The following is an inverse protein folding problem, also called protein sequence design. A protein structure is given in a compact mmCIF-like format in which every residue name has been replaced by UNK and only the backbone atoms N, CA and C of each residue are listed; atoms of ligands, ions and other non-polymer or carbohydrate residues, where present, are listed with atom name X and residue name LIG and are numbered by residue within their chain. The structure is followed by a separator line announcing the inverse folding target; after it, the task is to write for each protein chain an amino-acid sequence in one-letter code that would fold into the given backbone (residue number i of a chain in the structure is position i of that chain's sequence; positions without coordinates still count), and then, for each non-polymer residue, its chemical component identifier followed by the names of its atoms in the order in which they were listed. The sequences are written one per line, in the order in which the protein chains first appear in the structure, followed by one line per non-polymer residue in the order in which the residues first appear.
data_IF_665551960237
#
_entry.id   IF_665551960237
#
_cell.length_a   1.000
_cell.length_b   1.000
_cell.length_c   1.000
_cell.angle_alpha   90.00
_cell.angle_beta   90.00
_cell.angle_gamma   90.00
#
_symmetry.space_group_name_H-M   'P 1'
#
loop_
_entity.id
_entity.type
_entity.pdbx_description
1 polymer ?
#
# COMPACT_ATOMS: atom_id res chain seq x y z
N UNK A 1 21.63 4.42 -10.35
CA UNK A 1 21.36 3.31 -8.98
C UNK A 1 21.76 3.76 -8.09
N UNK A 2 23.14 4.03 -7.92
CA UNK A 2 23.76 4.25 -6.54
C UNK A 2 23.37 5.96 -6.24
N UNK A 3 23.61 6.81 -7.35
CA UNK A 3 22.83 8.39 -6.79
C UNK A 3 21.70 8.30 -6.63
N UNK A 4 20.68 7.97 -6.79
CA UNK A 4 19.33 7.66 -6.76
C UNK A 4 19.17 7.13 -5.21
N UNK A 5 19.71 6.49 -4.64
CA UNK A 5 19.77 5.74 -3.10
C UNK A 5 20.48 7.07 -2.41
N UNK A 6 21.69 7.42 -2.91
CA UNK A 6 22.31 8.89 -2.06
C UNK A 6 21.23 10.07 -1.48
N UNK A 7 20.84 10.75 -3.26
CA UNK A 7 20.03 11.65 -2.87
C UNK A 7 18.72 11.18 -2.10
N UNK A 8 17.96 10.12 -2.32
CA UNK A 8 16.90 9.60 -1.28
C UNK A 8 17.17 9.53 0.54
N UNK A 9 18.41 9.19 0.59
CA UNK A 9 18.92 9.40 2.01
C UNK A 9 19.25 10.71 2.67
N UNK A 10 19.72 11.26 1.88
CA UNK A 10 19.30 12.92 1.89
C UNK A 10 18.21 14.23 1.61
N UNK A 11 17.16 13.11 2.11
CA UNK A 11 15.81 13.69 1.70
C UNK A 11 15.23 14.21 0.13
N UNK A 12 16.16 13.87 -0.70
CA UNK A 12 16.24 14.47 -2.05
C UNK A 12 15.25 13.81 -2.88
N UNK A 13 14.41 14.68 -4.00
CA UNK A 13 13.41 14.01 -4.43
C UNK A 13 14.05 13.72 -5.97
N UNK A 14 13.89 11.90 -6.13
CA UNK A 14 14.32 11.52 -7.87
C UNK A 14 13.48 12.05 -9.21
N UNK A 15 12.40 11.56 -8.62
CA UNK A 15 11.15 11.85 -9.38
C UNK A 15 10.04 11.88 -8.97
N UNK A 16 9.02 12.63 -9.30
CA UNK A 16 7.69 12.65 -8.85
C UNK A 16 6.43 12.24 -10.00
N UNK A 17 4.96 12.02 -9.66
CA UNK A 17 4.00 12.03 -10.79
C UNK A 17 3.66 12.99 -11.75
N UNK A 18 3.45 13.29 -12.66
CA UNK A 18 3.20 14.77 -12.95
C UNK A 18 1.59 15.23 -12.14
N UNK A 19 1.83 16.55 -12.08
CA UNK A 19 0.15 16.83 -11.43
C UNK A 19 -0.96 16.44 -12.40
N UNK A 20 -0.62 16.43 -13.49
CA UNK A 20 -1.85 16.85 -14.72
C UNK A 20 -2.40 15.18 -14.98
N UNK A 21 -2.00 14.14 -14.31
CA UNK A 21 -1.95 12.42 -14.31
C UNK A 21 -2.42 12.34 -13.07
N UNK A 22 -2.05 12.94 -12.10
CA UNK A 22 -2.05 12.86 -10.37
C UNK A 22 -3.86 12.51 -10.22
N UNK A 23 -5.11 11.62 -9.47
CA UNK A 23 -6.09 11.47 -9.71
C UNK A 23 -6.77 11.97 -8.48
N UNK A 24 -7.64 13.18 -8.45
CA UNK A 24 -8.08 14.32 -7.81
C UNK A 24 -7.97 13.45 -6.17
N UNK A 25 -8.01 12.24 -6.26
CA UNK A 25 -7.33 11.84 -4.50
C UNK A 25 -6.98 12.13 -4.04
N UNK A 26 -5.93 12.92 -4.30
CA UNK A 26 -4.39 13.72 -4.21
C UNK A 26 -3.96 15.07 -4.11
N UNK A 27 -5.59 15.88 -4.56
CA UNK A 27 -5.85 17.51 -4.27
C UNK A 27 -6.07 17.59 -2.60
N UNK A 28 -6.26 16.90 -2.20
CA UNK A 28 -6.38 17.02 -0.69
C UNK A 28 -5.43 16.48 0.23
N UNK A 29 -5.07 17.17 1.35
CA UNK A 29 -3.69 16.53 2.22
C UNK A 29 -4.04 15.05 2.45
N UNK A 30 -3.24 14.30 1.63
CA UNK A 30 -3.34 12.87 1.59
C UNK A 30 -2.27 12.45 2.22
N UNK A 31 -2.36 10.91 3.04
CA UNK A 31 -1.27 10.11 3.62
C UNK A 31 -1.22 9.28 2.96
N UNK A 32 -0.14 8.42 2.01
CA UNK A 32 -0.11 7.14 1.59
C UNK A 32 0.75 6.14 2.69
N UNK A 33 0.25 4.86 3.23
CA UNK A 33 1.14 4.25 4.35
C UNK A 33 0.80 3.06 3.79
N UNK A 34 2.50 2.45 3.14
CA UNK A 34 2.66 1.20 3.84
C UNK A 34 2.81 0.15 4.65
N UNK A 35 2.52 -0.90 4.91
CA UNK A 35 3.12 -1.71 6.28
C UNK A 35 2.82 -3.22 6.01
N UNK A 36 3.87 -3.83 6.15
CA UNK A 36 4.22 -5.26 6.31
C UNK A 36 4.58 -5.53 7.36
N UNK A 37 4.98 -6.91 7.75
CA UNK A 37 4.75 -7.94 8.90
C UNK A 37 5.77 -9.21 8.02
N UNK A 38 7.09 -9.06 8.23
CA UNK A 38 8.24 -10.17 8.11
C UNK A 38 8.18 -11.04 9.30
N UNK A 39 7.63 -12.42 8.98
CA UNK A 39 8.50 -13.42 9.73
C UNK A 39 9.62 -14.18 9.58
N UNK A 40 10.29 -14.59 11.06
CA UNK A 40 11.17 -15.34 10.01
C UNK A 40 11.17 -16.72 9.46
N UNK A 41 11.50 -17.92 9.54
CA UNK A 41 11.30 -18.90 8.77
C UNK A 41 11.00 -20.06 9.39
N UNK A 42 9.93 -20.69 8.91
CA UNK A 42 9.02 -21.47 9.47
C UNK A 42 9.89 -22.77 10.98
N UNK A 43 10.66 -23.29 10.82
CA UNK A 43 11.90 -23.73 11.99
C UNK A 43 11.96 -22.33 12.94
N UNK A 44 12.41 -21.57 12.50
CA UNK A 44 12.55 -20.26 14.08
C UNK A 44 11.34 -19.53 14.68
N UNK A 45 11.00 -21.14 15.74
CA UNK A 45 9.34 -20.41 15.92
C UNK A 45 9.87 -19.68 17.39
N UNK A 46 10.29 -19.28 17.72
CA UNK A 46 10.96 -18.17 18.62
C UNK A 46 11.10 -16.77 18.62
N UNK A 47 11.56 -16.68 17.48
CA UNK A 47 12.11 -15.61 16.83
C UNK A 47 11.16 -14.40 16.34
N UNK A 48 11.26 -13.12 16.98
CA UNK A 48 10.07 -12.15 16.52
C UNK A 48 10.04 -11.71 15.20
N UNK A 49 8.33 -11.08 15.03
CA UNK A 49 8.17 -10.69 13.87
C UNK A 49 8.68 -9.48 13.72
N UNK A 50 8.87 -8.76 12.41
CA UNK A 50 9.02 -7.43 12.35
C UNK A 50 8.27 -6.82 11.38
N UNK A 51 7.23 -5.58 12.11
CA UNK A 51 6.58 -5.21 11.67
C UNK A 51 7.20 -4.03 11.00
N UNK A 52 6.55 -3.06 10.14
CA UNK A 52 7.31 -1.87 9.90
C UNK A 52 6.35 -1.49 8.71
N UNK A 53 5.71 0.45 9.35
CA UNK A 53 5.04 0.97 8.46
C UNK A 53 6.13 2.39 7.71
N UNK A 54 6.15 2.03 6.43
CA UNK A 54 6.43 3.29 6.15
C UNK A 54 5.24 4.64 5.63
N UNK A 55 5.27 5.69 6.05
CA UNK A 55 4.06 6.69 5.68
C UNK A 55 4.56 8.15 4.85
N UNK A 56 3.76 8.61 4.18
CA UNK A 56 4.49 9.79 2.93
C UNK A 56 4.22 10.88 4.22
N UNK A 57 5.44 11.47 4.25
CA UNK A 57 5.25 12.70 4.97
C UNK A 57 5.90 14.46 3.98
N UNK A 58 5.06 13.90 2.71
CA UNK A 58 5.55 15.22 1.35
C UNK A 58 3.56 15.07 0.81
N UNK A 59 3.22 16.26 0.13
CA UNK A 59 1.90 16.40 -0.69
C UNK A 59 2.27 15.52 -2.01
N UNK A 60 3.06 15.06 -2.37
CA UNK A 60 3.46 14.12 -3.66
C UNK A 60 3.79 12.96 -3.33
N UNK A 61 3.82 12.73 -2.00
CA UNK A 61 3.98 10.90 -1.68
C UNK A 61 5.21 10.93 -2.09
N UNK A 62 6.49 11.00 -2.25
CA UNK A 62 7.89 10.58 -2.47
C UNK A 62 8.75 10.42 -1.82
N UNK A 63 8.19 11.30 -0.26
CA UNK A 63 9.16 11.57 0.55
C UNK A 63 8.67 10.45 1.94
N UNK A 64 9.59 9.68 2.24
CA UNK A 64 8.38 8.66 3.17
C UNK A 64 9.38 8.52 4.60
N UNK A 65 8.67 7.95 5.78
CA UNK A 65 9.38 7.88 6.86
C UNK A 65 9.07 6.81 7.38
N UNK A 66 9.86 5.98 8.10
CA UNK A 66 9.61 4.64 8.71
C UNK A 66 9.57 4.37 9.70
N UNK A 67 8.54 3.58 10.57
CA UNK A 67 9.10 3.17 11.89
C UNK A 67 8.67 1.50 11.66
N UNK A 68 9.40 1.13 12.41
CA UNK A 68 9.44 -0.60 12.83
C UNK A 68 9.30 -1.17 14.09
N UNK A 69 8.86 -1.94 14.50
CA UNK A 69 8.58 -2.38 15.57
C UNK A 69 8.79 -4.17 15.47
N UNK A 70 9.41 -4.85 16.61
CA UNK A 70 9.43 -5.97 17.13
C UNK A 70 7.91 -6.95 17.83
N UNK A 71 7.56 -7.72 17.51
CA UNK A 71 6.04 -8.27 17.72
C UNK A 71 6.50 -9.99 18.24
N UNK A 72 5.52 -10.12 18.40
CA UNK A 72 5.16 -11.71 18.92
C UNK A 72 5.89 -13.00 17.64
N UNK A 73 6.23 -13.63 18.12
CA UNK A 73 6.60 -14.71 16.74
C UNK A 73 5.37 -15.24 16.05
N UNK A 74 5.31 -14.65 14.73
CA UNK A 74 4.09 -15.34 13.91
C UNK A 74 2.90 -14.35 14.46
N UNK A 75 2.86 -13.39 14.80
CA UNK A 75 1.95 -12.61 14.82
C UNK A 75 1.80 -11.91 13.64
N UNK A 76 0.64 -11.63 12.88
CA UNK A 76 0.83 -11.05 12.01
C UNK A 76 0.08 -9.73 11.84
N UNK A 77 -0.78 -9.55 13.12
CA UNK A 77 -1.52 -8.26 13.12
C UNK A 77 -0.46 -7.22 14.29
N UNK A 78 -0.25 -5.74 12.82
CA UNK A 78 0.88 -4.91 13.92
C UNK A 78 0.33 -4.49 15.08
N UNK A 79 0.86 -5.21 16.71
CA UNK A 79 0.66 -4.79 17.68
C UNK A 79 0.39 -3.47 17.86
N UNK A 80 1.65 -2.73 17.60
CA UNK A 80 1.92 -1.25 18.06
C UNK A 80 1.55 0.22 16.90
N UNK A 81 0.69 -0.81 16.29
CA UNK A 81 0.16 0.16 14.80
C UNK A 81 -0.59 1.39 15.38
N UNK A 82 -1.34 1.58 16.38
CA UNK A 82 -1.93 3.43 17.12
C UNK A 82 -0.48 3.86 17.32
N UNK A 83 0.67 3.98 18.45
CA UNK A 83 1.98 4.47 18.65
C UNK A 83 2.35 4.40 17.18
N UNK A 84 2.56 3.86 16.43
CA UNK A 84 3.38 4.11 15.03
C UNK A 84 2.84 5.32 14.39
N UNK A 85 1.12 5.11 14.32
CA UNK A 85 0.78 6.32 13.51
C UNK A 85 0.52 7.22 14.03
N UNK A 86 0.21 7.67 15.60
CA UNK A 86 0.58 8.93 15.91
C UNK A 86 1.72 9.31 15.78
N UNK A 87 2.70 8.81 15.20
CA UNK A 87 4.11 9.32 15.04
C UNK A 87 4.26 9.95 13.53
N UNK A 88 3.60 8.81 12.99
CA UNK A 88 3.75 9.25 11.54
C UNK A 88 2.59 10.64 11.01
N UNK A 89 1.77 10.50 11.70
CA UNK A 89 1.09 11.89 11.52
C UNK A 89 1.87 13.20 11.95
N UNK A 90 2.45 13.06 13.49
CA UNK A 90 3.01 14.04 13.91
C UNK A 90 4.62 13.91 12.28
N UNK A 91 4.34 13.54 11.99
CA UNK A 91 6.04 14.07 10.84
C UNK A 91 5.12 14.14 9.92
N UNK A 92 3.60 14.09 9.22
CA UNK A 92 3.30 14.53 8.10
C UNK A 92 2.81 15.50 8.51
N UNK A 93 2.73 16.30 9.83
CA UNK A 93 2.08 17.61 10.30
C UNK A 93 3.65 18.16 10.15
N UNK A 94 4.51 18.01 10.59
CA UNK A 94 5.64 19.06 10.96
C UNK A 94 6.53 19.15 9.73
N UNK A 95 6.44 18.31 8.51
CA UNK A 95 6.79 18.56 7.27
C UNK A 95 5.46 19.59 6.21
N UNK A 96 4.31 19.35 6.32
CA UNK A 96 3.19 19.52 5.70
C UNK A 96 2.62 21.05 5.93
N UNK A 97 2.92 20.74 7.49
CA UNK A 97 2.27 21.99 7.93
C UNK A 97 0.55 21.86 8.28
N UNK A 98 0.34 20.79 7.69
CA UNK A 98 -1.47 20.28 7.44
C UNK A 98 -1.73 18.75 7.92
N UNK A 99 -2.85 18.83 8.32
CA UNK A 99 -3.03 17.49 8.99
C UNK A 99 -3.65 16.46 7.83
N UNK A 100 -3.62 15.16 7.50
CA UNK A 100 -3.93 14.55 6.71
C UNK A 100 -5.43 14.15 6.63
N UNK A 101 -6.03 15.06 5.43
CA UNK A 101 -7.68 14.28 5.74
C UNK A 101 -8.10 13.23 5.22
N UNK A 102 -7.27 12.09 4.71
CA UNK A 102 -7.20 11.20 3.76
C UNK A 102 -6.50 10.10 4.68
N UNK A 103 -6.64 8.99 4.55
CA UNK A 103 -4.95 7.75 4.57
C UNK A 103 -5.57 6.95 4.03
N UNK A 104 -4.74 6.71 2.95
CA UNK A 104 -4.57 5.52 1.94
C UNK A 104 -3.66 4.48 3.03
N UNK A 105 -4.18 3.17 2.62
CA UNK A 105 -3.49 2.32 4.03
C UNK A 105 -3.05 0.92 2.85
N UNK A 106 -1.91 0.58 2.48
CA UNK A 106 -1.76 -0.37 1.63
C UNK A 106 -1.13 -1.28 2.44
N UNK A 107 -1.57 -2.81 3.08
CA UNK A 107 -1.65 -3.52 3.96
C UNK A 107 -0.77 -4.44 2.93
N UNK A 108 0.53 -5.35 3.02
CA UNK A 108 1.27 -6.44 2.40
C UNK A 108 1.01 -7.52 3.26
N UNK A 109 1.03 -9.20 2.86
CA UNK A 109 1.40 -10.34 3.42
C UNK A 109 0.13 -10.74 3.69
N UNK A 110 -1.38 -10.30 3.95
CA UNK A 110 -2.11 -10.79 4.52
C UNK A 110 -2.98 -11.54 3.97
N UNK A 111 -3.34 -12.54 4.17
CA UNK A 111 -4.29 -13.99 3.39
C UNK A 111 -5.55 -13.69 4.26
N UNK A 112 -6.71 -13.92 3.02
CA UNK A 112 -8.33 -14.12 3.04
C UNK A 112 -8.85 -13.76 4.07
N UNK A 113 -8.39 -15.58 4.87
CA UNK A 113 -8.79 -15.80 6.04
C UNK A 113 -8.54 -14.94 7.12
N UNK A 114 -7.75 -14.09 7.56
CA UNK A 114 -7.46 -12.90 8.30
C UNK A 114 -7.89 -11.63 7.90
N UNK A 115 -8.17 -11.10 6.97
CA UNK A 115 -9.31 -10.18 6.40
C UNK A 115 -10.09 -9.66 7.51
N UNK A 116 -10.92 -9.49 7.92
CA UNK A 116 -11.95 -9.36 8.99
C UNK A 116 -10.92 -9.32 10.59
N UNK A 117 -10.36 -9.73 11.16
CA UNK A 117 -9.42 -9.55 11.95
C UNK A 117 -8.31 -8.78 11.70
N UNK A 118 -7.51 -8.57 10.38
CA UNK A 118 -6.45 -7.63 10.20
C UNK A 118 -7.49 -6.38 10.29
N UNK A 119 -8.04 -6.22 9.67
CA UNK A 119 -8.85 -4.90 9.29
C UNK A 119 -9.55 -4.34 11.16
N UNK A 120 -10.67 -5.10 11.46
CA UNK A 120 -10.79 -4.96 12.85
C UNK A 120 -10.23 -4.08 14.03
N UNK A 121 -8.72 -4.84 14.42
CA UNK A 121 -7.33 -4.56 15.08
C UNK A 121 -6.90 -3.23 14.38
N UNK A 122 -6.30 -3.38 13.37
CA UNK A 122 -5.63 -2.66 12.59
C UNK A 122 -6.20 -1.26 12.21
N UNK A 123 -7.84 -1.11 11.78
CA UNK A 123 -8.41 0.31 11.46
C UNK A 123 -8.39 0.65 12.48
N UNK A 124 -9.61 -0.17 13.66
CA UNK A 124 -9.43 0.95 15.20
C UNK A 124 -8.29 1.36 15.43
N UNK A 125 -7.28 0.94 15.23
CA UNK A 125 -5.83 1.55 16.01
C UNK A 125 -5.11 2.91 14.87
N UNK A 126 -5.77 2.95 13.72
CA UNK A 126 -5.54 3.89 13.16
C UNK A 126 -6.69 4.88 13.60
N UNK A 127 -7.96 4.77 14.12
CA UNK A 127 -8.36 5.39 14.18
C UNK A 127 -8.51 6.06 15.67
N UNK A 128 -7.83 5.16 16.60
CA UNK A 128 -7.36 5.72 18.08
C UNK A 128 -6.25 6.65 17.96
N UNK A 129 -4.79 6.43 16.84
CA UNK A 129 -4.09 7.02 17.15
C UNK A 129 -4.49 8.69 16.32
N UNK A 130 -5.43 8.33 15.28
CA UNK A 130 -6.23 10.38 15.05
C UNK A 130 -6.80 10.86 16.53
N UNK A 131 -8.27 9.73 16.90
CA UNK A 131 -8.52 10.31 17.89
C UNK A 131 -7.94 11.17 19.19
N UNK A 132 -6.79 10.35 19.37
CA UNK A 132 -5.87 10.53 20.37
C UNK A 132 -4.91 11.81 20.25
N UNK A 133 -5.01 12.52 18.84
CA UNK A 133 -4.23 13.72 18.69
C UNK A 133 -4.98 14.94 18.78
N UNK A 134 -6.18 14.52 18.16
CA UNK A 134 -7.29 15.64 18.76
C UNK A 134 -8.38 14.56 18.79
N UNK A 135 -9.67 15.33 19.72
CA UNK A 135 -10.66 14.41 19.98
C UNK A 135 -11.35 14.31 18.65
N UNK A 136 -12.08 15.20 17.86
CA UNK A 136 -12.77 15.22 16.71
C UNK A 136 -11.66 15.46 15.53
N UNK A 137 -10.71 14.59 15.63
CA UNK A 137 -10.18 14.05 14.20
C UNK A 137 -10.02 12.67 13.78
N UNK A 138 -10.57 12.69 12.62
CA UNK A 138 -11.43 11.84 11.94
C UNK A 138 -11.28 12.10 10.36
N UNK A 139 -9.76 11.39 9.93
CA UNK A 139 -9.59 11.65 8.65
C UNK A 139 -10.46 10.50 7.44
N UNK A 140 -10.69 10.48 6.67
CA UNK A 140 -11.22 9.25 5.50
C UNK A 140 -9.93 8.16 5.73
N UNK A 141 -10.63 7.27 5.64
CA UNK A 141 -9.55 5.98 6.11
C UNK A 141 -10.05 5.17 4.47
N UNK A 142 -8.83 4.73 3.23
CA UNK A 142 -9.02 3.37 2.71
C UNK A 142 -8.26 2.67 2.60
N UNK A 143 -8.33 1.29 3.35
CA UNK A 143 -7.31 0.32 3.43
C UNK A 143 -7.66 -0.39 2.38
N UNK A 144 -6.38 -0.50 1.87
CA UNK A 144 -5.92 -2.19 0.55
C UNK A 144 -5.00 -3.15 1.33
N UNK A 145 -5.20 -4.23 1.44
CA UNK A 145 -5.09 -5.45 1.62
C UNK A 145 -4.15 -5.47 0.22
N UNK A 146 -2.57 -5.76 0.08
CA UNK A 146 -2.01 -6.12 -1.38
C UNK A 146 -1.17 -7.21 -0.98
N UNK A 147 -1.72 -8.59 -2.29
CA UNK A 147 -1.23 -9.79 -2.12
C UNK A 147 -0.36 -9.97 -3.58
N UNK A 148 0.63 -10.28 -3.18
CA UNK A 148 1.60 -10.42 -4.23
C UNK A 148 2.53 -12.02 -4.70
N UNK A 149 1.53 -12.95 -3.82
CA UNK A 149 1.96 -14.47 -3.64
C UNK A 149 0.87 -15.27 -3.73
N UNK A 150 0.36 -15.40 -4.97
CA UNK A 150 -0.83 -16.19 -5.20
C UNK A 150 -0.30 -16.74 -6.61
N UNK A 151 -1.66 -17.97 -7.18
CA UNK A 151 -1.57 -18.68 -7.71
C UNK A 151 -1.85 -18.08 -9.58
N UNK A 152 -2.86 -16.60 -9.20
CA UNK A 152 -3.59 -16.24 -10.86
C UNK A 152 -2.40 -15.99 -11.51
N UNK A 153 -2.17 -16.51 -12.79
CA UNK A 153 -1.51 -15.75 -14.10
C UNK A 153 -2.10 -15.49 -14.92
N UNK A 154 -1.92 -14.06 -15.39
CA UNK A 154 -2.19 -13.57 -17.17
C UNK A 154 -1.73 -13.81 -18.41
N UNK A 155 -2.22 -14.01 -19.53
CA UNK A 155 -1.14 -14.37 -20.70
C UNK A 155 -2.00 -13.60 -21.69
N UNK A 156 -1.64 -12.87 -22.47
CA UNK A 156 -2.09 -12.38 -23.86
C UNK A 156 -3.09 -13.05 -25.05
N UNK A 157 -3.89 -12.61 -24.93
CA UNK A 157 -4.50 -13.62 -25.99
C UNK A 157 -4.29 -13.20 -27.61
N UNK A 158 -3.97 -11.97 -27.45
CA UNK A 158 -3.47 -11.59 -28.70
C UNK A 158 -1.80 -11.45 -29.06
N UNK A 159 -0.92 -11.60 -30.03
CA UNK A 159 0.34 -11.58 -30.27
C UNK A 159 0.62 -9.90 -30.69
N UNK A 160 -0.16 -9.10 -30.66
CA UNK A 160 -0.10 -7.74 -30.43
C UNK A 160 0.01 -7.17 -29.16
N UNK A 161 -0.44 -7.72 -28.05
CA UNK A 161 -0.57 -7.23 -26.48
C UNK A 161 0.55 -8.55 -25.93
N UNK A 162 1.39 -9.04 -26.54
CA UNK A 162 2.60 -10.09 -25.77
C UNK A 162 3.72 -8.28 -25.78
N UNK A 163 4.31 -8.22 -24.43
CA UNK A 163 5.21 -7.35 -23.67
C UNK A 163 6.63 -8.35 -23.44
N UNK A 164 7.69 -7.85 -23.82
CA UNK A 164 9.24 -8.09 -23.98
C UNK A 164 9.66 -9.69 -24.37
N UNK A 165 10.88 -10.19 -24.33
CA UNK A 165 10.86 -11.96 -24.68
C UNK A 165 9.83 -12.71 -24.18
N UNK A 166 9.76 -12.76 -22.73
CA UNK A 166 8.79 -13.39 -22.47
C UNK A 166 7.50 -13.75 -22.48
N UNK A 167 7.25 -12.47 -23.64
CA UNK A 167 5.76 -12.63 -23.82
C UNK A 167 4.97 -12.81 -22.77
N UNK A 168 4.61 -11.91 -21.98
CA UNK A 168 3.98 -11.62 -20.77
C UNK A 168 2.56 -10.30 -20.92
N UNK A 169 1.87 -9.96 -20.12
CA UNK A 169 0.91 -9.10 -20.78
C UNK A 169 1.64 -8.16 -20.27
N UNK A 170 1.56 -6.70 -21.20
CA UNK A 170 1.76 -5.40 -20.61
C UNK A 170 2.02 -4.97 -19.22
N UNK A 171 3.09 -3.82 -18.71
CA UNK A 171 2.57 -3.50 -17.56
C UNK A 171 1.62 -2.32 -17.58
N UNK A 172 0.91 -1.97 -16.38
CA UNK A 172 -0.45 -1.47 -16.16
C UNK A 172 -1.78 -2.35 -16.80
N UNK A 173 -1.66 -3.43 -17.16
CA UNK A 173 -2.92 -4.75 -17.39
C UNK A 173 -3.09 -4.60 -15.80
N UNK A 174 -4.51 -4.33 -16.04
CA UNK A 174 -5.44 -4.43 -15.25
C UNK A 174 -6.75 -5.08 -15.08
N UNK A 175 -6.82 -6.34 -14.33
CA UNK A 175 -8.01 -7.40 -14.28
C UNK A 175 -9.07 -7.13 -12.99
N UNK A 176 -10.25 -6.41 -12.75
CA UNK A 176 -10.97 -5.98 -12.06
C UNK A 176 -12.78 -6.57 -12.62
N UNK A 177 -12.83 -7.37 -13.19
CA UNK A 177 -14.08 -8.33 -13.66
C UNK A 177 -13.88 -9.55 -13.77
N UNK A 178 -14.77 -10.80 -13.90
CA UNK A 178 -14.87 -11.94 -14.07
C UNK A 178 -14.62 -12.69 -12.98
N UNK A 179 -12.94 -13.01 -13.10
CA UNK A 179 -11.71 -13.36 -11.75
C UNK A 179 -11.63 -12.53 -10.65
N UNK A 180 -12.57 -11.87 -10.27
CA UNK A 180 -12.36 -10.92 -9.07
C UNK A 180 -13.73 -11.48 -8.24
N UNK A 181 -13.18 -10.88 -6.90
CA UNK A 181 -14.39 -11.76 -5.75
C UNK A 181 -15.69 -10.67 -6.05
N UNK A 182 -17.04 -11.81 -6.19
CA UNK A 182 -18.36 -11.37 -7.06
C UNK A 182 -18.99 -10.31 -6.19
N UNK A 183 -18.48 -9.65 -5.24
CA UNK A 183 -19.47 -8.45 -4.26
C UNK A 183 -18.05 -7.11 -3.77
N UNK A 184 -17.44 -7.73 -3.31
CA UNK A 184 -16.13 -7.03 -2.59
C UNK A 184 -15.47 -6.48 -3.92
N UNK A 185 -14.99 -5.27 -3.21
CA UNK A 185 -13.67 -4.92 -4.76
C UNK A 185 -12.88 -5.21 -4.47
N UNK A 186 -12.62 -5.85 -5.87
CA UNK A 186 -10.66 -6.32 -5.54
C UNK A 186 -10.42 -6.09 -7.43
N UNK A 187 -9.13 -6.07 -7.22
CA UNK A 187 -8.31 -5.92 -8.78
C UNK A 187 -7.19 -6.62 -8.69
N UNK A 188 -6.52 -6.95 -9.81
CA UNK A 188 -5.24 -7.61 -9.83
C UNK A 188 -4.47 -6.22 -11.21
N UNK A 189 -3.43 -5.90 -10.81
CA UNK A 189 -2.40 -5.20 -11.20
C UNK A 189 -1.31 -5.76 -11.75
N UNK A 190 -1.17 -5.99 -12.69
CA UNK A 190 0.73 -6.22 -13.69
C UNK A 190 1.24 -4.74 -13.35
N UNK A 191 2.09 -3.98 -12.31
CA UNK A 191 2.51 -2.50 -12.81
C UNK A 191 3.89 -3.14 -12.94
N UNK A 192 4.40 -4.11 -13.64
CA UNK A 192 6.00 -4.22 -13.89
C UNK A 192 5.92 -4.79 -15.25
N UNK A 193 7.19 -4.62 -16.12
CA UNK A 193 7.63 -5.30 -17.02
C UNK A 193 8.20 -6.68 -16.53
N UNK A 194 8.26 -7.70 -17.31
CA UNK A 194 8.92 -9.20 -16.47
C UNK A 194 10.13 -9.54 -17.29
N UNK A 195 10.90 -9.27 -16.51
CA UNK A 195 12.42 -9.51 -17.13
C UNK A 195 12.46 -11.02 -17.30
N UNK A 196 12.28 -11.92 -16.27
CA UNK A 196 12.34 -13.22 -16.72
C UNK A 196 10.70 -14.04 -16.21
N UNK A 197 10.47 -15.08 -16.56
CA UNK A 197 9.44 -16.02 -16.33
C UNK A 197 8.07 -15.54 -16.79
N UNK A 198 6.90 -15.97 -16.08
CA UNK A 198 5.95 -15.39 -16.11
C UNK A 198 5.74 -14.08 -15.32
N UNK A 199 5.24 -12.95 -15.27
CA UNK A 199 4.42 -12.07 -14.65
C UNK A 199 3.53 -12.48 -13.13
N UNK A 200 3.75 -11.95 -12.15
CA UNK A 200 2.55 -11.90 -11.25
C UNK A 200 1.71 -10.85 -11.42
N UNK A 201 0.57 -10.89 -11.47
CA UNK A 201 -0.14 -9.62 -11.07
C UNK A 201 -0.24 -9.82 -9.71
N UNK A 202 -0.61 -8.62 -9.35
CA UNK A 202 -0.42 -8.32 -7.61
C UNK A 202 -2.40 -8.14 -7.70
N UNK A 203 -2.69 -8.79 -6.32
CA UNK A 203 -4.25 -8.47 -6.09
C UNK A 203 -4.26 -7.84 -5.02
N UNK A 204 -4.69 -6.53 -5.20
CA UNK A 204 -5.67 -5.44 -4.33
C UNK A 204 -6.86 -5.89 -3.85
N UNK A 205 -7.25 -5.73 -3.05
CA UNK A 205 -8.18 -6.28 -2.15
C UNK A 205 -8.94 -4.78 -0.76
N UNK A 206 -9.82 -4.16 -1.91
CA UNK A 206 -10.28 -2.63 -0.46
C UNK A 206 -11.20 -3.49 0.30
N UNK A 207 -10.91 -3.58 1.59
CA UNK A 207 -10.95 -3.79 2.95
C UNK A 207 -12.01 -3.05 3.35
N UNK A 208 -11.98 -1.46 3.20
CA UNK A 208 -12.80 -0.54 3.89
C UNK A 208 -12.35 0.58 2.75
N UNK A 209 -13.46 1.80 2.83
CA UNK A 209 -13.00 3.15 2.32
C UNK A 209 -14.11 3.89 2.89
N UNK A 210 -13.77 5.00 3.16
CA UNK A 210 -14.58 6.17 3.89
C UNK A 210 -14.78 6.94 2.51
N UNK A 211 -13.72 7.32 1.92
CA UNK A 211 -13.58 8.02 0.53
C UNK A 211 -14.45 7.93 -0.31
N UNK A 212 -15.21 6.78 -0.25
CA UNK A 212 -15.91 6.11 -1.64
C UNK A 212 -14.85 6.79 -2.89
N UNK A 213 -13.54 5.87 -3.02
CA UNK A 213 -12.95 6.13 -4.33
C UNK A 213 -13.51 5.58 -5.42
N UNK A 214 -13.90 5.80 -6.46
CA UNK A 214 -14.03 5.21 -7.64
C UNK A 214 -12.89 3.83 -8.37
N UNK A 215 -13.10 3.00 -8.59
CA UNK A 215 -12.33 1.94 -9.02
C UNK A 215 -11.17 2.45 -9.77
N UNK A 216 -11.65 3.65 -11.06
CA UNK A 216 -10.64 3.60 -11.76
C UNK A 216 -9.12 4.73 -10.96
N UNK A 217 -10.19 5.66 -10.25
CA UNK A 217 -8.64 6.33 -9.45
C UNK A 217 -8.07 5.49 -8.49
N UNK A 218 -8.16 4.94 -8.08
CA UNK A 218 -7.69 3.83 -7.09
C UNK A 218 -6.46 2.82 -8.05
N UNK A 219 -6.98 2.08 -8.92
CA UNK A 219 -6.41 1.01 -9.94
C UNK A 219 -5.05 2.78 -10.27
N UNK A 220 -5.27 3.78 -10.95
CA UNK A 220 -4.62 4.57 -11.36
C UNK A 220 -3.79 4.76 -10.12
N UNK A 221 -4.12 5.57 -9.49
CA UNK A 221 -3.20 5.74 -8.15
C UNK A 221 -2.43 4.89 -7.68
N UNK A 222 -2.85 3.28 -7.45
CA UNK A 222 -1.94 2.30 -7.25
C UNK A 222 -1.02 2.16 -8.64
N UNK A 223 -1.33 1.62 -9.85
CA UNK A 223 -0.14 1.92 -10.79
C UNK A 223 1.11 3.03 -10.49
N UNK A 224 -0.04 4.27 -10.11
CA UNK A 224 1.20 5.52 -10.63
C UNK A 224 2.14 5.18 -9.34
N UNK A 225 2.01 4.53 -8.18
CA UNK A 225 2.79 4.33 -7.14
C UNK A 225 3.64 3.30 -7.16
N UNK A 226 3.69 2.88 -8.50
CA UNK A 226 4.73 1.53 -8.75
C UNK A 226 5.47 1.94 -9.72
#
# INVERSE_FOLDING_TARGET
NILLKVNAKLNGINHTVDRRFCPNLMDAPTMLVGADVTHPSPDQTTIPSVAAVAASHDRRAFQYNMIWRLQPPREEIIVDLESIMVQQLKFFYRFTKQKPLKIIFYRDGVSEGQFSQVLDREMSAIRRACSSLQADYQPQVTFLVVQKRHHTRFFPTRKEDEDGRNKNVPPGTIVDTMITHPREMDFYLVSHASLQGTSRPTKYHKLWDDSDIGEDDLEELTYYLC
#
